data_IF_315427246088
#
_entry.id   IF_315427246088
#
_cell.length_a   1.000
_cell.length_b   1.000
_cell.length_c   1.000
_cell.angle_alpha   90.00
_cell.angle_beta   90.00
_cell.angle_gamma   90.00
#
_symmetry.space_group_name_H-M   'P 1'
#
loop_
_entity.id
_entity.type
_entity.pdbx_description
1 polymer ?
#
# COMPACT_ATOMS: atom_id res chain seq x y z
N UNK A 1 -3.55 0.56 -36.89
CA UNK A 1 -4.28 0.33 -35.36
C UNK A 1 -4.60 1.31 -34.95
N UNK A 2 -5.93 1.51 -34.80
CA UNK A 2 -6.14 3.01 -33.97
C UNK A 2 -6.00 2.58 -32.31
N UNK A 3 -4.77 3.09 -31.87
CA UNK A 3 -4.78 2.51 -30.40
C UNK A 3 -5.84 4.14 -30.07
N UNK A 4 -6.92 3.83 -29.67
CA UNK A 4 -7.68 4.91 -28.67
C UNK A 4 -7.53 4.36 -27.11
N UNK A 5 -6.72 4.81 -26.50
CA UNK A 5 -6.42 4.55 -25.35
C UNK A 5 -8.20 4.90 -24.28
N UNK A 6 -8.05 3.59 -23.69
CA UNK A 6 -8.90 3.16 -22.33
C UNK A 6 -9.14 4.43 -21.48
N UNK A 7 -9.44 4.95 -21.11
CA UNK A 7 -9.90 6.58 -20.74
C UNK A 7 -9.69 5.95 -18.70
N UNK A 8 -10.71 5.17 -18.87
CA UNK A 8 -10.96 4.95 -17.21
C UNK A 8 -10.23 3.92 -17.01
N UNK A 9 -9.36 3.17 -17.59
CA UNK A 9 -8.14 2.48 -16.95
C UNK A 9 -7.16 3.24 -17.15
N UNK A 10 -6.77 4.51 -18.01
CA UNK A 10 -5.84 5.37 -17.10
C UNK A 10 -5.94 5.97 -16.09
N UNK A 11 -7.14 6.44 -15.21
CA UNK A 11 -7.94 6.75 -14.63
C UNK A 11 -7.48 6.14 -13.33
N UNK A 12 -7.98 5.00 -13.00
CA UNK A 12 -7.49 3.85 -12.33
C UNK A 12 -6.20 3.22 -12.05
N UNK A 13 -5.16 3.09 -13.06
CA UNK A 13 -4.13 3.02 -12.79
C UNK A 13 -3.10 3.71 -13.30
N UNK A 14 -3.43 5.60 -13.23
CA UNK A 14 -2.21 6.47 -13.07
C UNK A 14 -2.47 7.31 -12.47
N UNK A 15 -3.83 8.09 -12.74
CA UNK A 15 -4.32 8.93 -12.42
C UNK A 15 -4.02 8.91 -10.94
N UNK A 16 -5.55 7.91 -10.52
CA UNK A 16 -5.40 7.73 -8.93
C UNK A 16 -4.57 7.60 -7.87
N UNK A 17 -3.92 6.73 -8.46
CA UNK A 17 -2.51 6.18 -7.51
C UNK A 17 -1.25 7.43 -7.59
N UNK A 18 -1.28 8.67 -8.35
CA UNK A 18 -0.38 9.23 -8.34
C UNK A 18 -0.94 10.63 -7.59
N UNK A 19 -2.38 10.74 -7.85
CA UNK A 19 -3.06 12.40 -7.34
C UNK A 19 -3.19 11.72 -5.86
N UNK A 20 -3.37 10.34 -5.50
CA UNK A 20 -3.27 9.89 -3.65
C UNK A 20 -2.03 9.94 -3.41
N UNK A 21 -0.77 9.53 -3.72
CA UNK A 21 0.34 9.55 -3.45
C UNK A 21 0.86 10.75 -3.51
N UNK A 22 0.73 11.41 -4.27
CA UNK A 22 1.31 12.70 -4.71
C UNK A 22 1.07 13.68 -4.14
N UNK A 23 -0.50 13.83 -3.87
CA UNK A 23 -1.27 14.92 -2.53
C UNK A 23 -0.68 14.32 -1.54
N UNK A 24 -0.46 13.46 -0.86
CA UNK A 24 -0.23 12.79 0.41
C UNK A 24 1.09 13.50 0.76
N UNK A 25 2.47 13.01 -0.36
CA UNK A 25 3.82 13.48 -0.23
C UNK A 25 3.70 15.09 -0.34
N UNK A 26 2.74 15.76 -1.57
CA UNK A 26 3.14 17.32 -1.11
C UNK A 26 2.79 18.02 -0.23
N UNK A 27 1.43 17.25 0.94
CA UNK A 27 1.35 17.72 2.03
C UNK A 27 1.93 17.71 3.08
N UNK A 28 2.75 16.32 2.99
CA UNK A 28 3.71 15.71 3.74
C UNK A 28 5.51 16.83 3.69
N UNK A 29 5.56 17.41 2.58
CA UNK A 29 7.05 18.18 2.34
C UNK A 29 6.37 19.28 2.42
N UNK A 30 4.91 20.00 2.44
CA UNK A 30 4.78 21.06 2.46
C UNK A 30 5.30 22.11 3.31
N UNK A 31 5.79 21.68 4.63
CA UNK A 31 6.19 23.01 5.57
C UNK A 31 5.40 23.44 6.35
N UNK A 32 3.98 23.10 5.88
CA UNK A 32 2.72 23.28 6.99
C UNK A 32 2.90 22.20 7.88
N UNK A 33 2.62 22.77 9.50
CA UNK A 33 2.40 21.60 10.57
C UNK A 33 1.46 20.60 10.53
N UNK A 34 0.60 21.61 10.07
CA UNK A 34 -1.14 20.63 9.56
C UNK A 34 -1.11 19.86 8.88
N UNK A 35 -0.83 20.14 7.77
CA UNK A 35 -0.51 19.34 6.51
C UNK A 35 -0.08 18.19 7.01
N UNK A 36 1.55 17.97 7.32
CA UNK A 36 2.15 17.73 7.55
C UNK A 36 1.74 16.62 8.55
N UNK A 37 1.22 16.99 9.87
CA UNK A 37 0.47 16.14 11.06
C UNK A 37 -0.72 15.44 10.26
N UNK A 38 -1.57 15.99 9.38
CA UNK A 38 -2.68 15.07 9.17
C UNK A 38 -2.12 13.87 8.19
N UNK A 39 -0.72 13.92 6.76
CA UNK A 39 -0.29 12.55 6.46
C UNK A 39 0.49 11.71 7.81
N UNK A 40 0.90 12.30 8.77
CA UNK A 40 1.83 11.78 9.77
C UNK A 40 1.74 12.51 11.08
N UNK A 41 1.04 11.75 11.60
CA UNK A 41 1.39 12.89 13.21
C UNK A 41 2.38 12.40 13.85
N UNK A 42 2.18 13.60 14.50
CA UNK A 42 3.14 13.25 16.41
C UNK A 42 2.43 13.64 17.41
N UNK A 43 1.99 12.77 18.05
CA UNK A 43 0.83 12.61 18.90
C UNK A 43 1.59 12.43 20.64
N UNK A 44 3.04 13.74 21.17
CA UNK A 44 2.77 13.21 22.77
C UNK A 44 1.47 13.25 23.30
N UNK A 45 1.53 12.82 24.66
CA UNK A 45 2.85 11.75 24.99
C UNK A 45 2.61 10.33 24.39
N UNK A 46 2.08 9.72 23.54
CA UNK A 46 2.40 8.66 22.84
C UNK A 46 3.71 8.22 22.28
N UNK A 47 4.42 6.61 22.62
CA UNK A 47 5.72 6.22 21.74
C UNK A 47 5.44 7.10 20.29
N UNK A 48 6.94 7.44 20.07
CA UNK A 48 6.89 8.03 18.81
C UNK A 48 6.87 6.97 17.66
N UNK A 49 7.09 5.75 17.88
CA UNK A 49 6.42 4.48 16.90
C UNK A 49 5.40 4.56 16.43
N UNK A 50 4.05 4.85 17.29
CA UNK A 50 2.75 4.78 17.31
C UNK A 50 2.36 6.72 16.52
N UNK A 51 2.70 6.86 16.55
CA UNK A 51 1.94 8.58 16.21
C UNK A 51 1.90 8.44 14.80
N UNK A 52 2.67 7.88 14.30
CA UNK A 52 2.33 8.14 12.34
C UNK A 52 1.66 6.93 12.14
N UNK A 53 0.82 5.98 12.69
CA UNK A 53 -0.35 5.07 12.52
C UNK A 53 -1.47 5.67 12.47
N UNK A 54 -1.68 6.87 13.42
CA UNK A 54 -3.11 7.96 13.50
C UNK A 54 -3.09 8.82 11.87
N UNK A 55 -1.68 8.62 10.77
CA UNK A 55 -1.95 9.39 9.87
C UNK A 55 -2.74 8.73 8.75
N UNK A 56 -3.26 9.79 7.59
CA UNK A 56 -3.47 9.72 6.53
C UNK A 56 -3.07 8.48 5.66
N UNK A 57 -2.10 8.62 5.64
CA UNK A 57 -0.81 7.60 5.17
C UNK A 57 -1.44 5.76 5.65
N UNK A 58 -1.14 5.99 6.93
CA UNK A 58 -1.09 4.43 7.25
C UNK A 58 -2.53 4.04 7.23
N UNK A 59 -3.54 5.07 7.78
CA UNK A 59 -5.22 4.51 7.84
C UNK A 59 -5.87 5.02 6.41
N UNK A 60 -5.10 5.18 5.22
CA UNK A 60 -4.94 4.35 3.77
C UNK A 60 -4.67 3.25 3.65
N UNK A 61 -3.35 2.60 3.95
CA UNK A 61 -2.51 1.33 3.75
C UNK A 61 -3.83 0.53 4.79
N UNK A 62 -3.92 0.86 5.56
CA UNK A 62 -4.72 -0.32 6.53
C UNK A 62 -6.38 -0.32 5.92
N UNK A 63 -6.91 0.77 5.22
CA UNK A 63 -8.35 0.37 4.69
C UNK A 63 -7.75 -0.25 3.28
N UNK A 64 -7.04 -0.06 2.44
CA UNK A 64 -6.51 -0.85 1.10
C UNK A 64 -6.80 -2.49 1.49
N UNK A 65 -5.52 -2.75 2.34
CA UNK A 65 -5.60 -4.06 3.32
C UNK A 65 -7.29 -4.95 3.55
N UNK A 66 -7.82 -4.03 4.26
CA UNK A 66 -8.91 -4.07 4.79
C UNK A 66 -10.19 -4.51 3.45
N UNK A 67 -10.04 -3.54 2.36
CA UNK A 67 -10.53 -3.65 1.44
C UNK A 67 -10.56 -5.18 0.89
N UNK A 68 -8.74 -5.23 0.56
CA UNK A 68 -8.05 -6.51 -0.46
C UNK A 68 -9.19 -8.04 0.80
N UNK A 69 -8.75 -8.06 1.83
CA UNK A 69 -9.54 -8.85 2.70
C UNK A 69 -11.03 -8.93 1.93
N UNK A 70 -11.91 -8.19 2.12
CA UNK A 70 -12.80 -8.09 1.92
C UNK A 70 -13.31 -8.58 0.70
N UNK A 71 -12.78 -7.74 -0.43
CA UNK A 71 -12.71 -8.35 -1.73
C UNK A 71 -12.11 -9.89 -2.12
N UNK A 72 -10.85 -10.62 -1.20
CA UNK A 72 -10.76 -11.80 -1.49
C UNK A 72 -11.52 -12.80 -0.42
N UNK A 73 -12.58 -12.52 0.22
CA UNK A 73 -13.55 -13.30 0.93
C UNK A 73 -14.70 -13.61 0.31
N UNK A 74 -14.89 -12.57 -0.47
CA UNK A 74 -15.65 -12.49 -1.53
C UNK A 74 -15.62 -12.96 -2.83
N UNK A 75 -14.45 -13.72 -3.15
CA UNK A 75 -13.60 -14.33 -4.19
C UNK A 75 -13.88 -15.60 -3.54
N UNK A 76 -13.59 -15.89 -2.51
CA UNK A 76 -13.53 -17.38 -2.32
C UNK A 76 -15.75 -17.99 -2.04
N UNK A 77 -16.29 -16.56 -1.45
CA UNK A 77 -17.46 -16.94 -1.86
C UNK A 77 -18.10 -17.87 -2.57
N UNK A 78 -17.54 -16.54 -4.08
CA UNK A 78 -18.03 -17.07 -5.12
C UNK A 78 -17.41 -17.79 -5.86
N UNK A 79 -16.17 -18.44 -5.70
CA UNK A 79 -15.50 -19.59 -6.13
C UNK A 79 -16.30 -20.95 -6.26
N UNK A 80 -16.82 -21.55 -7.15
CA UNK A 80 -17.12 -23.10 -7.04
C UNK A 80 -16.16 -23.88 -6.94
N UNK A 81 -15.11 -24.00 -7.48
CA UNK A 81 -13.78 -25.03 -7.93
C UNK A 81 -13.33 -24.91 -6.58
N UNK A 82 -13.04 -25.96 -6.13
CA UNK A 82 -12.59 -26.04 -4.88
C UNK A 82 -11.64 -25.34 -4.36
N UNK A 83 -9.95 -25.47 -5.39
CA UNK A 83 -8.96 -25.37 -5.79
C UNK A 83 -8.96 -23.13 -6.03
N UNK A 84 -9.20 -22.75 -6.73
CA UNK A 84 -10.11 -21.37 -6.61
C UNK A 84 -10.23 -21.24 -5.35
N UNK A 85 -11.38 -21.32 -4.93
CA UNK A 85 -11.74 -21.23 -3.50
C UNK A 85 -10.90 -21.40 -2.21
N UNK A 86 -9.95 -22.24 -2.18
CA UNK A 86 -8.79 -22.64 -1.22
C UNK A 86 -7.97 -21.05 -1.47
N UNK A 87 -7.45 -21.26 -3.12
CA UNK A 87 -6.60 -19.73 -3.30
C UNK A 87 -7.01 -18.53 -2.09
N UNK A 88 -7.95 -18.19 -2.88
CA UNK A 88 -8.92 -17.02 -1.95
C UNK A 88 -8.73 -17.18 -0.81
N UNK A 89 -9.52 -18.21 -0.10
CA UNK A 89 -9.15 -18.05 1.27
C UNK A 89 -7.41 -17.67 2.54
N UNK A 90 -6.64 -18.41 1.18
CA UNK A 90 -5.27 -18.42 1.81
C UNK A 90 -4.91 -17.20 1.85
N UNK A 91 -5.10 -16.51 -0.07
CA UNK A 91 -4.83 -15.26 0.11
C UNK A 91 -5.22 -13.99 1.03
N UNK A 92 -6.83 -14.07 1.31
CA UNK A 92 -7.24 -13.51 2.22
C UNK A 92 -6.55 -13.48 3.65
N UNK A 93 -6.57 -14.96 4.38
CA UNK A 93 -5.59 -14.86 5.19
C UNK A 93 -4.26 -14.40 5.31
N UNK A 94 -3.67 -14.54 4.25
CA UNK A 94 -2.13 -13.76 4.31
C UNK A 94 -2.40 -12.24 4.31
N UNK A 95 -3.58 -11.81 3.67
CA UNK A 95 -4.03 -10.48 3.70
C UNK A 95 -4.60 -9.63 5.16
N UNK A 96 -4.99 -10.55 5.19
CA UNK A 96 -5.32 -10.36 7.06
C UNK A 96 -4.21 -9.94 8.07
N UNK A 97 -2.94 -11.45 7.70
CA UNK A 97 -2.11 -11.22 8.38
C UNK A 97 -1.19 -9.84 8.22
N UNK A 98 -0.95 -9.48 6.87
CA UNK A 98 -0.41 -8.31 6.82
C UNK A 98 -1.27 -7.07 7.11
N UNK A 99 -2.65 -7.11 7.25
CA UNK A 99 -3.39 -5.32 7.68
C UNK A 99 -3.15 -5.84 9.06
N UNK A 100 -3.31 -7.07 10.06
CA UNK A 100 -2.66 -7.03 11.69
C UNK A 100 -0.91 -6.58 11.45
N UNK A 101 -0.53 -6.96 11.13
CA UNK A 101 0.94 -6.29 11.22
C UNK A 101 1.23 -4.61 11.06
N UNK A 102 0.78 -4.55 10.00
CA UNK A 102 0.46 -3.45 9.50
C UNK A 102 -0.11 -2.33 10.64
N UNK A 103 -1.10 -2.48 11.64
CA UNK A 103 -1.57 -2.05 12.25
C UNK A 103 -1.28 -2.06 13.94
N UNK A 104 0.17 -2.74 13.35
CA UNK A 104 0.64 -3.51 15.25
C UNK A 104 -0.11 -4.19 15.92
N UNK A 105 -1.33 -4.91 15.31
CA UNK A 105 -1.91 -5.52 16.12
C UNK A 105 -2.97 -4.85 16.75
N UNK A 106 -3.10 -3.45 16.38
CA UNK A 106 -3.68 -2.45 17.26
C UNK A 106 -3.52 -2.05 18.33
N UNK A 107 -1.56 -2.47 18.58
CA UNK A 107 -1.13 -1.43 20.16
C UNK A 107 -1.20 -0.05 19.96
N UNK A 108 -1.66 0.68 19.00
CA UNK A 108 -1.44 1.95 18.98
C UNK A 108 -2.23 2.27 19.38
N UNK A 109 -3.59 1.80 19.18
CA UNK A 109 -5.34 2.10 19.86
C UNK A 109 -5.40 1.79 21.41
N UNK A 110 -4.27 0.77 21.61
CA UNK A 110 -4.19 0.50 23.00
C UNK A 110 -3.88 1.57 23.76
N UNK A 111 -2.79 1.55 23.19
CA UNK A 111 -1.64 3.20 23.94
C UNK A 111 -2.39 4.08 23.43
N UNK A 112 -3.18 4.21 23.17
CA UNK A 112 -4.47 5.95 22.93
C UNK A 112 -5.09 5.08 23.88
N UNK A 113 -5.97 4.13 24.12
CA UNK A 113 -7.05 4.27 25.34
C UNK A 113 -6.50 4.51 26.87
N UNK A 114 -4.99 4.00 27.61
CA UNK A 114 -5.04 4.08 28.20
C UNK A 114 -4.22 5.40 28.46
N UNK A 115 -3.86 6.48 27.40
CA UNK A 115 -3.09 7.28 27.88
C UNK A 115 -4.09 8.16 28.89
N UNK A 116 -3.65 8.70 29.80
CA UNK A 116 -3.91 9.34 31.07
C UNK A 116 -4.55 11.06 30.42
N UNK A 117 -2.58 10.99 29.92
CA UNK A 117 -2.79 12.66 29.85
C UNK A 117 -3.27 12.72 28.13
N UNK A 118 -3.70 14.53 27.80
CA UNK A 118 -4.78 14.79 27.01
C UNK A 118 -3.86 15.10 26.09
N UNK A 119 -3.76 14.22 24.45
CA UNK A 119 -3.33 14.35 23.43
C UNK A 119 -3.52 15.37 22.40
N UNK A 120 -3.09 15.96 22.08
CA UNK A 120 -2.72 17.06 21.36
C UNK A 120 -2.37 16.76 19.61
N UNK A 121 -3.75 16.73 19.05
CA UNK A 121 -3.27 15.95 17.81
C UNK A 121 -2.34 17.38 16.78
N UNK A 122 -2.51 18.97 17.09
CA UNK A 122 -2.20 19.86 16.50
C UNK A 122 -0.87 20.53 17.34
N UNK A 123 -0.38 20.15 18.46
CA UNK A 123 0.33 20.67 18.99
C UNK A 123 1.87 20.50 19.00
N UNK A 124 2.89 21.71 18.38
CA UNK A 124 4.32 21.41 18.03
C UNK A 124 5.04 20.96 19.04
N UNK A 125 5.62 19.87 18.78
CA UNK A 125 6.47 19.04 19.72
C UNK A 125 7.98 20.22 19.77
N UNK A 126 8.38 20.55 20.93
CA UNK A 126 8.82 22.03 21.02
C UNK A 126 10.33 21.19 20.27
N UNK A 127 11.17 22.53 19.98
CA UNK A 127 12.10 22.22 19.12
C UNK A 127 13.37 21.15 20.67
N UNK A 128 13.94 20.16 20.39
CA UNK A 128 15.06 19.33 21.04
C UNK A 128 14.34 18.45 22.24
N UNK A 129 12.78 18.53 22.34
CA UNK A 129 12.21 17.44 22.68
C UNK A 129 12.46 15.92 22.16
N UNK A 130 12.29 16.02 21.08
CA UNK A 130 11.99 14.71 19.95
C UNK A 130 13.11 15.12 18.71
N UNK A 131 14.35 14.08 18.85
CA UNK A 131 15.43 14.27 17.59
C UNK A 131 14.74 12.70 16.75
N UNK A 132 14.42 12.82 15.37
CA UNK A 132 14.37 12.01 14.95
C UNK A 132 15.82 10.91 14.59
N UNK A 133 16.52 11.82 14.06
CA UNK A 133 17.54 11.19 13.88
C UNK A 133 18.09 10.73 14.57
N UNK A 134 18.36 10.54 16.12
CA UNK A 134 18.77 9.98 16.99
C UNK A 134 17.63 8.80 17.62
N UNK A 135 16.55 9.06 17.57
CA UNK A 135 15.96 7.97 17.91
C UNK A 135 16.09 6.63 17.33
N UNK A 136 16.66 6.68 16.02
CA UNK A 136 16.86 5.61 15.16
C UNK A 136 18.01 4.71 15.88
N UNK A 137 18.88 5.51 16.69
CA UNK A 137 19.55 4.70 17.26
C UNK A 137 19.44 4.14 18.80
N UNK A 138 18.12 4.46 19.38
CA UNK A 138 17.87 4.02 20.05
C UNK A 138 16.70 3.15 20.63
N UNK A 139 15.93 2.55 19.03
CA UNK A 139 15.26 1.70 18.78
C UNK A 139 15.48 0.51 19.27
N UNK A 140 15.17 -0.16 20.50
CA UNK A 140 15.62 -1.74 20.75
C UNK A 140 14.65 -2.35 20.15
N UNK A 141 14.68 -3.66 20.28
CA UNK A 141 13.94 -4.56 19.76
C UNK A 141 11.87 -4.27 19.74
N UNK A 142 11.60 -4.06 18.64
CA UNK A 142 10.12 -4.04 18.32
C UNK A 142 9.80 -5.77 17.80
N UNK A 143 8.33 -5.71 18.66
CA UNK A 143 8.10 -7.23 19.09
C UNK A 143 7.52 -7.75 17.34
N UNK A 144 7.17 -6.76 16.22
CA UNK A 144 6.80 -6.92 14.64
C UNK A 144 7.58 -7.39 13.83
N UNK A 145 7.79 -8.54 13.33
CA UNK A 145 8.61 -9.17 11.92
C UNK A 145 8.57 -7.73 11.45
N UNK A 146 7.75 -7.10 10.73
CA UNK A 146 7.70 -5.91 10.11
C UNK A 146 9.07 -4.70 10.18
N UNK A 147 9.16 -4.60 11.63
CA UNK A 147 10.43 -3.95 12.25
C UNK A 147 11.71 -4.51 12.57
N UNK A 148 11.81 -5.82 12.32
CA UNK A 148 12.72 -6.60 12.75
C UNK A 148 13.61 -6.58 11.32
N UNK A 149 15.16 -6.91 11.42
CA UNK A 149 16.22 -6.76 10.34
C UNK A 149 16.24 -8.04 9.06
N UNK A 150 14.67 -8.81 9.13
CA UNK A 150 14.95 -9.31 8.00
C UNK A 150 14.11 -8.35 6.88
N UNK A 151 13.62 -7.18 7.38
CA UNK A 151 13.15 -6.23 6.41
C UNK A 151 13.71 -5.76 4.86
N UNK A 152 15.07 -6.04 4.54
CA UNK A 152 15.79 -6.35 2.93
C UNK A 152 15.42 -7.24 2.47
N UNK A 153 15.81 -8.49 2.91
CA UNK A 153 15.00 -9.78 1.99
C UNK A 153 13.85 -9.86 2.19
N UNK A 154 12.34 -9.80 3.24
CA UNK A 154 11.29 -9.07 2.66
C UNK A 154 11.35 -8.09 1.53
N UNK A 155 12.12 -6.69 1.75
CA UNK A 155 11.66 -5.56 0.78
C UNK A 155 11.84 -5.97 -0.40
N UNK A 156 12.94 -6.69 -0.79
CA UNK A 156 13.86 -7.02 -2.17
C UNK A 156 12.43 -8.39 -2.99
N UNK A 157 12.17 -9.43 -1.92
CA UNK A 157 11.06 -10.10 -2.51
C UNK A 157 9.40 -9.52 -2.65
N UNK A 158 9.32 -9.07 -1.99
CA UNK A 158 7.75 -7.60 -2.10
C UNK A 158 8.47 -7.19 -3.53
N UNK A 159 9.45 -6.52 -3.77
CA UNK A 159 9.53 -5.91 -4.77
C UNK A 159 10.01 -6.83 -6.27
N UNK A 160 10.11 -7.89 -6.28
CA UNK A 160 10.20 -9.01 -7.57
C UNK A 160 9.20 -9.81 -7.35
N UNK A 161 8.22 -9.55 -6.31
CA UNK A 161 6.87 -10.08 -6.49
C UNK A 161 6.06 -9.17 -7.27
N UNK A 162 6.33 -8.06 -7.31
CA UNK A 162 6.01 -6.73 -7.76
C UNK A 162 6.40 -6.52 -9.26
N UNK A 163 6.72 -6.94 -9.26
CA UNK A 163 8.18 -6.83 -11.06
C UNK A 163 6.99 -8.20 -12.07
N UNK A 164 7.36 -9.27 -11.49
CA UNK A 164 6.73 -10.48 -11.69
C UNK A 164 5.44 -10.18 -12.17
N UNK A 165 4.58 -10.35 -11.09
CA UNK A 165 3.28 -10.16 -10.92
C UNK A 165 2.78 -8.74 -12.12
N UNK A 166 3.08 -7.73 -11.55
CA UNK A 166 2.29 -6.16 -12.61
C UNK A 166 3.24 -5.91 -13.72
N UNK A 167 4.69 -6.44 -13.57
CA UNK A 167 5.24 -5.59 -15.54
C UNK A 167 5.56 -7.59 -16.49
N UNK A 168 6.08 -7.94 -15.62
CA UNK A 168 6.37 -9.46 -16.55
C UNK A 168 4.96 -10.15 -17.00
N UNK A 169 4.10 -10.58 -16.13
CA UNK A 169 3.14 -11.19 -16.61
C UNK A 169 2.17 -10.88 -17.27
N UNK A 170 1.56 -9.39 -17.08
CA UNK A 170 0.54 -8.70 -17.92
C UNK A 170 1.33 -8.51 -19.56
N UNK A 171 2.57 -8.39 -19.49
CA UNK A 171 3.13 -8.52 -20.96
C UNK A 171 3.27 -9.90 -21.33
N UNK A 172 3.73 -10.97 -20.44
CA UNK A 172 4.00 -12.10 -21.53
C UNK A 172 2.53 -13.17 -21.00
N UNK A 173 1.49 -12.89 -20.50
CA UNK A 173 0.43 -13.67 -20.95
C UNK A 173 -0.15 -13.72 -22.13
N UNK A 174 -0.66 -12.55 -23.14
CA UNK A 174 -0.67 -12.96 -24.15
C UNK A 174 -0.42 -14.09 -25.01
N UNK A 175 1.18 -14.41 -24.50
CA UNK A 175 1.72 -15.13 -25.43
C UNK A 175 2.08 -16.31 -24.87
N UNK A 176 1.14 -16.83 -23.54
CA UNK A 176 1.03 -18.04 -23.01
C UNK A 176 -0.12 -18.61 -23.48
N UNK A 177 0.04 -20.01 -23.63
CA UNK A 177 -0.89 -20.60 -24.14
C UNK A 177 -1.95 -20.75 -22.64
N UNK A 178 -1.70 -21.24 -21.23
CA UNK A 178 -1.99 -21.80 -20.45
C UNK A 178 -3.31 -20.77 -20.24
N UNK A 179 -4.58 -21.17 -19.84
CA UNK A 179 -5.61 -20.31 -19.28
C UNK A 179 -5.63 -19.60 -18.34
N UNK A 180 -5.24 -20.62 -17.28
CA UNK A 180 -5.16 -19.62 -15.98
C UNK A 180 -4.20 -18.75 -15.48
N UNK A 181 -3.12 -18.66 -16.58
CA UNK A 181 -2.13 -17.81 -16.27
C UNK A 181 -2.69 -16.37 -17.07
N UNK A 182 -3.29 -16.92 -18.17
CA UNK A 182 -4.46 -15.37 -18.84
C UNK A 182 -5.53 -14.78 -17.94
N UNK A 183 -6.18 -15.72 -17.29
CA UNK A 183 -6.85 -15.39 -16.48
C UNK A 183 -6.69 -14.38 -15.05
N UNK A 184 -5.12 -15.07 -14.78
CA UNK A 184 -4.50 -14.30 -13.87
C UNK A 184 -3.52 -13.31 -13.69
N UNK A 185 -3.20 -13.27 -15.04
CA UNK A 185 -2.75 -12.26 -15.59
C UNK A 185 -3.03 -10.82 -15.30
N UNK A 186 -2.40 -9.50 -14.46
CA UNK A 186 -3.28 -8.35 -14.10
C UNK A 186 -3.30 -7.55 -15.99
N UNK A 187 -4.15 -6.18 -15.69
CA UNK A 187 -4.19 -5.33 -16.88
C UNK A 187 -2.88 -5.06 -17.39
N UNK A 188 -2.67 -5.10 -18.79
CA UNK A 188 -1.31 -4.08 -18.72
C UNK A 188 -0.98 -2.75 -18.48
N UNK A 189 -2.09 -1.89 -18.17
CA UNK A 189 -2.27 -0.67 -17.36
C UNK A 189 -1.38 -0.35 -16.11
N UNK A 190 -1.42 -1.80 -15.38
CA UNK A 190 -0.62 -2.13 -14.38
C UNK A 190 0.95 -1.31 -14.24
N UNK A 191 1.72 -1.62 -15.06
CA UNK A 191 2.73 -1.57 -15.89
C UNK A 191 2.64 0.19 -15.54
N UNK A 192 1.76 0.67 -15.85
CA UNK A 192 2.26 2.66 -15.85
C UNK A 192 1.89 2.99 -14.33
N UNK A 193 1.33 1.86 -13.23
CA UNK A 193 1.21 2.11 -11.93
C UNK A 193 2.30 1.93 -11.32
N UNK A 194 3.04 1.19 -11.71
CA UNK A 194 4.54 0.57 -11.22
C UNK A 194 5.61 1.26 -11.61
N UNK A 195 5.79 1.87 -12.67
CA UNK A 195 6.47 3.20 -13.30
C UNK A 195 6.20 4.40 -12.22
N UNK A 196 4.67 4.65 -12.53
CA UNK A 196 4.63 6.00 -11.29
C UNK A 196 4.93 5.75 -9.55
N UNK A 197 4.36 4.65 -9.39
CA UNK A 197 5.04 4.52 -8.17
C UNK A 197 6.42 4.49 -7.60
N UNK A 198 7.23 4.12 -8.83
CA UNK A 198 9.04 4.16 -8.89
C UNK A 198 9.28 5.54 -8.57
N UNK A 199 8.93 6.27 -9.51
CA UNK A 199 9.06 7.50 -9.89
C UNK A 199 8.42 8.60 -8.56
N UNK A 200 7.52 8.73 -7.87
CA UNK A 200 6.66 9.01 -6.79
C UNK A 200 7.94 8.39 -5.57
N UNK A 201 8.43 7.10 -5.68
CA UNK A 201 9.04 6.95 -4.34
C UNK A 201 10.63 8.13 -4.43
N UNK A 202 11.24 7.73 -5.72
CA UNK A 202 12.39 8.61 -6.15
C UNK A 202 12.03 10.22 -5.54
N UNK A 203 11.05 10.61 -6.13
CA UNK A 203 11.12 12.20 -5.96
C UNK A 203 10.75 12.11 -4.25
N UNK A 204 9.74 11.64 -3.54
CA UNK A 204 9.53 11.21 -1.98
C UNK A 204 11.25 10.94 -1.04
N UNK A 205 12.24 10.38 -1.86
CA UNK A 205 13.01 9.82 -1.13
C UNK A 205 14.30 11.43 -1.34
N UNK A 206 13.64 12.19 -2.87
CA UNK A 206 14.71 13.26 -3.20
C UNK A 206 14.31 14.11 -2.07
N UNK A 207 13.10 14.65 -2.02
CA UNK A 207 12.82 15.74 -1.42
C UNK A 207 13.08 15.52 0.52
N UNK A 208 13.25 14.16 1.05
CA UNK A 208 13.28 13.43 2.20
C UNK A 208 14.74 13.92 2.26
N UNK A 209 15.61 13.34 1.20
CA UNK A 209 17.19 13.92 1.40
C UNK A 209 17.30 15.55 1.35
N UNK A 210 16.92 16.00 0.71
CA UNK A 210 16.98 17.50 1.03
C UNK A 210 16.45 17.97 2.26
N UNK A 211 15.66 18.09 2.75
CA UNK A 211 14.91 18.53 3.66
C UNK A 211 15.66 18.00 5.15
N UNK A 212 16.01 16.79 4.93
CA UNK A 212 17.04 16.15 6.04
C UNK A 212 18.48 16.68 6.10
N UNK A 213 19.31 17.15 4.97
CA UNK A 213 20.23 17.92 4.83
C UNK A 213 20.24 19.25 5.24
N UNK A 214 18.79 20.03 5.02
CA UNK A 214 18.90 21.62 5.48
C UNK A 214 18.14 21.34 7.00
N UNK A 215 17.71 20.43 7.66
CA UNK A 215 17.48 20.00 8.75
C UNK A 215 18.88 20.27 10.03
N UNK A 216 20.08 19.26 9.17
CA UNK A 216 21.25 19.22 9.86
C UNK A 216 21.83 20.16 10.15
N UNK A 217 21.81 21.38 8.63
CA UNK A 217 22.66 22.28 8.72
C UNK A 217 22.70 23.49 9.37
N UNK A 218 21.06 23.82 9.85
CA UNK A 218 20.75 24.54 10.71
C UNK A 218 21.14 24.18 12.36
N UNK A 219 21.07 22.81 12.69
CA UNK A 219 20.83 21.99 13.96
C UNK A 219 22.69 22.70 14.09
N UNK A 220 23.45 22.27 13.05
CA UNK A 220 24.93 22.27 13.50
C UNK A 220 25.61 23.90 13.40
N UNK A 221 24.57 24.94 12.92
CA UNK A 221 24.69 25.88 12.99
C UNK A 221 24.23 26.60 14.43
N UNK A 222 23.57 25.82 15.41
CA UNK A 222 22.65 26.73 16.42
C UNK A 222 21.65 27.21 16.44
N UNK A 223 21.10 27.04 14.86
CA UNK A 223 20.29 28.06 15.03
C UNK A 223 18.57 26.51 15.07
N UNK A 224 17.69 27.77 15.49
CA UNK A 224 16.21 26.62 15.81
C UNK A 224 15.51 26.29 13.81
N UNK A 225 15.41 25.34 14.10
CA UNK A 225 15.29 24.37 12.50
C UNK A 225 13.74 25.06 12.00
N UNK A 226 13.99 25.82 11.19
CA UNK A 226 12.69 26.45 10.16
C UNK A 226 11.29 25.11 10.03
N UNK A 227 11.78 24.25 10.11
CA UNK A 227 10.99 22.90 9.82
C UNK A 227 10.94 21.43 10.51
N UNK A 228 9.98 21.48 10.81
CA UNK A 228 9.98 20.06 11.59
C UNK A 228 10.21 18.75 10.42
N UNK A 229 10.58 18.42 10.90
CA UNK A 229 11.37 16.66 10.93
C UNK A 229 9.58 16.09 10.97
N UNK A 230 9.47 15.08 9.81
CA UNK A 230 7.91 14.71 10.27
C UNK A 230 8.29 13.16 10.61
N UNK A 231 7.02 12.60 11.35
CA UNK A 231 7.45 11.26 11.61
C UNK A 231 8.01 10.14 10.99
N UNK A 232 7.39 10.20 9.29
CA UNK A 232 7.75 9.08 8.37
C UNK A 232 9.38 9.56 7.70
N UNK A 233 9.99 10.84 8.30
CA UNK A 233 11.27 11.19 8.50
C UNK A 233 12.22 9.81 7.53
N UNK A 234 12.28 8.54 8.30
CA UNK A 234 13.26 7.96 8.52
C UNK A 234 12.19 6.27 7.54
N UNK A 235 11.11 6.47 7.39
CA UNK A 235 9.82 5.60 6.75
C UNK A 235 9.53 5.96 5.55
N UNK A 236 10.53 6.74 4.65
CA UNK A 236 9.80 7.19 2.96
C UNK A 236 9.23 6.31 2.57
N UNK A 237 9.54 5.08 2.81
CA UNK A 237 9.41 3.91 2.05
C UNK A 237 7.57 3.19 2.11
N UNK A 238 6.91 4.03 3.34
CA UNK A 238 5.34 4.11 2.66
C UNK A 238 4.45 4.81 2.38
N UNK A 239 5.02 5.75 1.29
CA UNK A 239 4.40 6.28 -0.02
C UNK A 239 4.55 4.84 -1.00
N UNK A 240 5.47 4.70 -1.08
CA UNK A 240 5.42 3.55 -2.35
C UNK A 240 4.97 2.31 -1.96
N UNK A 241 4.43 2.13 -0.58
CA UNK A 241 3.98 0.66 -0.28
C UNK A 241 2.57 0.75 -0.01
N UNK A 242 1.87 2.16 0.28
CA UNK A 242 0.56 2.95 -0.13
C UNK A 242 0.10 2.39 -1.92
N UNK A 243 0.78 2.63 -2.71
CA UNK A 243 0.63 2.33 -4.29
C UNK A 243 0.69 0.87 -4.57
N UNK A 244 2.00 -0.11 -4.05
CA UNK A 244 1.47 -1.38 -3.83
C UNK A 244 0.07 -1.88 -3.65
N UNK A 245 0.05 -1.76 -2.05
CA UNK A 245 -1.71 -2.03 -2.02
C UNK A 245 -2.12 -1.31 -2.30
N UNK A 246 -2.33 -0.22 -2.92
CA UNK A 246 -3.73 0.04 -4.45
C UNK A 246 -3.13 -0.56 -4.68
N UNK A 247 -2.48 -1.37 -6.19
CA UNK A 247 -2.65 -1.67 -7.08
C UNK A 247 -3.25 -2.84 -6.59
N UNK A 248 -2.43 -3.76 -5.82
CA UNK A 248 -2.91 -5.51 -5.16
C UNK A 248 -4.43 -5.12 -5.17
N UNK A 249 -5.12 -4.23 -4.91
CA UNK A 249 -6.69 -4.06 -4.01
C UNK A 249 -7.46 -3.70 -5.60
N UNK A 250 -6.64 -2.88 -6.70
CA UNK A 250 -7.50 -2.80 -7.72
C UNK A 250 -7.36 -4.07 -8.58
N UNK A 251 -6.30 -5.08 -8.69
CA UNK A 251 -6.10 -6.40 -8.66
C UNK A 251 -6.92 -7.10 -8.63
N UNK A 252 -7.36 -7.41 -7.30
CA UNK A 252 -8.17 -8.58 -6.32
C UNK A 252 -9.20 -8.07 -7.02
N UNK A 253 -10.19 -7.15 -6.94
CA UNK A 253 -11.49 -6.10 -7.28
C UNK A 253 -11.72 -6.72 -8.71
N UNK A 254 -10.66 -6.77 -9.87
CA UNK A 254 -10.49 -6.84 -11.21
C UNK A 254 -10.93 -8.58 -11.16
N UNK A 255 -10.27 -9.51 -10.71
CA UNK A 255 -9.75 -10.81 -10.39
C UNK A 255 -11.42 -11.43 -9.76
N UNK A 256 -11.74 -10.82 -8.98
CA UNK A 256 -12.98 -11.29 -8.07
C UNK A 256 -14.54 -10.99 -9.03
N UNK A 257 -14.77 -9.27 -9.42
CA UNK A 257 -15.81 -8.85 -9.66
C UNK A 257 -15.88 -8.95 -11.31
N UNK A 258 -14.93 -8.49 -12.18
CA UNK A 258 -14.32 -8.48 -13.66
C UNK A 258 -14.33 -9.88 -14.27
N UNK A 259 -13.55 -10.22 -14.04
CA UNK A 259 -12.89 -11.86 -14.45
C UNK A 259 -14.28 -12.77 -13.90
N UNK A 260 -14.58 -13.76 -15.05
CA UNK A 260 -15.50 -14.59 -14.88
C UNK A 260 -14.38 -15.89 -14.58
N UNK A 261 -14.71 -15.93 -13.03
CA UNK A 261 -13.84 -17.24 -12.19
C UNK A 261 -14.08 -19.07 -13.22
N UNK A 262 -12.52 -19.66 -12.66
CA UNK A 262 -13.02 -20.80 -13.72
C UNK A 262 -13.89 -21.89 -12.84
N UNK A 263 -14.69 -22.39 -13.57
CA UNK A 263 -15.76 -23.19 -13.46
C UNK A 263 -17.08 -22.73 -12.87
N UNK A 264 -17.11 -21.52 -13.12
CA UNK A 264 -18.68 -21.23 -13.05
C UNK A 264 -18.91 -21.50 -14.39
N UNK A 265 -20.11 -22.24 -14.23
CA UNK A 265 -20.81 -22.66 -15.48
C UNK A 265 -21.28 -21.18 -16.22
N UNK A 266 -21.33 -21.32 -17.61
CA UNK A 266 -21.50 -20.32 -18.57
C UNK A 266 -23.48 -20.04 -18.19
N UNK A 267 -24.33 -19.29 -17.31
CA UNK A 267 -25.42 -19.67 -16.92
C UNK A 267 -26.34 -19.24 -18.91
N UNK A 268 -25.39 -18.83 -19.89
CA UNK A 268 -25.71 -18.52 -21.17
C UNK A 268 -24.95 -19.63 -21.93
N UNK A 269 -24.64 -20.54 -21.75
CA UNK A 269 -24.04 -21.75 -22.44
C UNK A 269 -25.56 -22.45 -23.04
N UNK A 270 -26.39 -22.19 -23.87
CA UNK A 270 -27.34 -22.72 -24.15
C UNK A 270 -27.21 -24.03 -24.59
N UNK A 271 -27.92 -24.85 -24.03
CA UNK A 271 -27.51 -26.34 -23.78
C UNK A 271 -26.96 -26.65 -25.32
N UNK A 272 -25.74 -27.38 -25.36
CA UNK A 272 -25.64 -27.70 -26.24
C UNK A 272 -25.47 -28.91 -26.76
N UNK A 273 -26.76 -29.70 -27.35
CA UNK A 273 -27.23 -30.93 -27.52
C UNK A 273 -27.91 -31.71 -26.75
N UNK A 274 -29.24 -31.27 -26.86
CA UNK A 274 -30.42 -32.29 -26.72
C UNK A 274 -31.18 -32.23 -27.39
N UNK A 275 -30.94 -32.79 -28.73
CA UNK A 275 -31.36 -31.94 -30.17
C UNK A 275 -31.25 -32.93 -31.33
N UNK A 276 -31.85 -33.99 -31.39
CA UNK A 276 -32.14 -34.38 -32.96
C UNK A 276 -31.01 -34.95 -33.92
N UNK A 277 -30.11 -35.64 -34.09
CA UNK A 277 -30.80 -36.57 -35.95
C UNK A 277 -30.82 -38.21 -35.38
N UNK A 278 -32.23 -38.99 -34.78
CA UNK A 278 -32.35 -39.73 -35.62
C UNK A 278 -32.51 -39.54 -37.24
N UNK A 279 -32.72 -40.39 -37.66
CA UNK A 279 -32.81 -40.98 -39.22
C UNK A 279 -31.28 -41.00 -40.14
#
# INVERSE_FOLDING_TARGET
MNWKPDWSKLVIYLVIPVALTGGMAAMYFSGDPAAQRLVAPKLPPLDSHSWREFGLLENGQALLLAAMVATLAAGARRARERRVRAGFVLAALFTLFILLEEIDYGKHWRDYAVCEESIEWFRPVPHGEWNPLEEKRAQGASFTVHHHHLTTEFKLGGDLLLIALFVVLPLAAPRVRNRWVRWAAPSRYAVLTVIAMLLTSQAVHAAGRSLRHRYRVEVRRGEVPQWELGSLVNNLSEFREFNAYYLYAVYFAVLVFRRRLPGAADANEPARGAGSRGD
#
